data_IF_848698917477
#
_entry.id   IF_848698917477
#
_cell.length_a   1.000
_cell.length_b   1.000
_cell.length_c   1.000
_cell.angle_alpha   90.00
_cell.angle_beta   90.00
_cell.angle_gamma   90.00
#
_symmetry.space_group_name_H-M   'P 1'
#
loop_
_entity.id
_entity.type
_entity.pdbx_description
1 polymer ?
#
# COMPACT_ATOMS: atom_id res chain seq x y z
N UNK A 1 -17.22 -21.54 -9.71
CA UNK A 1 -17.00 -21.04 -8.15
C UNK A 1 -16.00 -22.14 -7.18
N UNK A 2 -15.05 -21.74 -7.00
CA UNK A 2 -14.18 -22.68 -5.84
C UNK A 2 -14.61 -22.90 -4.64
N UNK A 3 -14.79 -24.13 -4.20
CA UNK A 3 -15.50 -24.69 -3.21
C UNK A 3 -14.99 -24.62 -1.70
N UNK A 4 -13.16 -24.68 -1.79
CA UNK A 4 -12.65 -23.97 -0.36
C UNK A 4 -12.97 -22.99 0.14
N UNK A 5 -12.63 -22.90 1.55
CA UNK A 5 -13.29 -21.67 2.20
C UNK A 5 -12.14 -20.83 1.47
N UNK A 6 -10.67 -20.85 1.68
CA UNK A 6 -10.08 -19.64 1.57
C UNK A 6 -10.00 -19.23 -0.16
N UNK A 7 -9.98 -20.39 -1.25
CA UNK A 7 -10.63 -19.49 -2.42
C UNK A 7 -11.98 -18.91 -2.84
N UNK A 8 -12.51 -19.22 -2.35
CA UNK A 8 -13.70 -18.31 -2.16
C UNK A 8 -13.68 -16.91 -1.58
N UNK A 9 -13.06 -17.18 -0.83
CA UNK A 9 -13.06 -15.56 -0.11
C UNK A 9 -12.01 -14.85 -0.82
N UNK A 10 -10.74 -15.35 -0.82
CA UNK A 10 -9.89 -14.60 -2.40
C UNK A 10 -10.42 -14.30 -3.17
N UNK A 11 -11.06 -15.07 -4.08
CA UNK A 11 -12.06 -14.58 -4.95
C UNK A 11 -13.01 -13.52 -4.80
N UNK A 12 -13.60 -13.79 -3.65
CA UNK A 12 -14.76 -12.28 -3.39
C UNK A 12 -14.14 -11.22 -2.72
N UNK A 13 -12.60 -11.53 -2.26
CA UNK A 13 -12.10 -9.74 -1.65
C UNK A 13 -11.25 -9.49 -3.35
N UNK A 14 -11.36 -9.89 -4.50
CA UNK A 14 -10.79 -9.38 -5.25
C UNK A 14 -9.40 -9.83 -5.21
N UNK A 15 -8.55 -11.05 -4.66
CA UNK A 15 -6.99 -11.61 -4.52
C UNK A 15 -6.58 -12.44 -5.86
N UNK A 16 -7.48 -12.87 -6.72
CA UNK A 16 -6.71 -13.74 -7.36
C UNK A 16 -7.10 -12.92 -8.84
N UNK A 17 -5.74 -12.90 -9.58
CA UNK A 17 -5.70 -12.85 -11.14
C UNK A 17 -5.60 -13.27 -11.92
N UNK A 18 -4.91 -14.37 -11.64
CA UNK A 18 -3.82 -15.43 -12.28
C UNK A 18 -3.67 -16.56 -11.64
N UNK A 19 -4.11 -18.63 -12.07
CA UNK A 19 -3.85 -19.45 -11.20
C UNK A 19 -3.30 -20.28 -12.10
N UNK A 20 -2.40 -20.90 -11.82
CA UNK A 20 -2.03 -22.50 -13.12
C UNK A 20 -2.76 -23.19 -13.36
N UNK A 21 -3.74 -23.81 -12.56
CA UNK A 21 -4.56 -24.81 -12.35
C UNK A 21 -5.51 -24.64 -11.07
N UNK A 22 -7.00 -23.92 -11.17
CA UNK A 22 -7.80 -23.19 -10.56
C UNK A 22 -8.06 -24.76 -9.78
N UNK A 23 -8.34 -25.81 -10.41
CA UNK A 23 -9.53 -26.77 -10.44
C UNK A 23 -8.44 -27.41 -8.96
N UNK A 24 -7.32 -28.20 -9.53
CA UNK A 24 -6.58 -28.98 -8.73
C UNK A 24 -6.27 -28.47 -7.73
N UNK A 25 -5.89 -27.12 -7.69
CA UNK A 25 -5.54 -25.98 -6.50
C UNK A 25 -6.81 -26.21 -5.40
N UNK A 26 -8.12 -26.25 -5.85
CA UNK A 26 -9.15 -26.02 -4.96
C UNK A 26 -9.47 -27.50 -4.74
N UNK A 27 -8.96 -28.45 -5.24
CA UNK A 27 -9.41 -29.97 -4.81
C UNK A 27 -8.13 -30.20 -4.07
N UNK A 28 -6.75 -29.63 -4.21
CA UNK A 28 -6.00 -30.20 -2.84
C UNK A 28 -6.64 -29.21 -1.54
N UNK A 29 -6.89 -28.41 -1.49
CA UNK A 29 -7.01 -27.31 -0.54
C UNK A 29 -8.65 -27.88 0.34
N UNK A 30 -9.42 -28.40 -0.50
CA UNK A 30 -10.40 -29.07 0.50
C UNK A 30 -9.64 -30.48 1.04
N UNK A 31 -8.51 -31.42 -0.03
CA UNK A 31 -8.40 -32.79 0.84
C UNK A 31 -7.56 -31.97 1.71
N UNK A 32 -6.55 -31.18 2.73
CA UNK A 32 -6.04 -30.58 3.64
C UNK A 32 -5.61 -29.21 3.55
N UNK A 33 -4.77 -28.86 4.58
CA UNK A 33 -3.94 -27.63 4.51
C UNK A 33 -2.73 -27.63 3.24
N UNK A 34 -2.77 -26.98 2.86
CA UNK A 34 -1.57 -26.20 1.55
C UNK A 34 -0.54 -25.52 2.07
N UNK A 35 0.41 -25.71 1.61
CA UNK A 35 1.67 -24.52 2.33
C UNK A 35 2.50 -23.76 1.12
N UNK A 36 2.06 -22.59 1.53
CA UNK A 36 2.37 -22.05 0.31
C UNK A 36 3.31 -20.18 0.47
N UNK A 37 3.95 -19.81 -0.33
CA UNK A 37 4.93 -19.02 -0.25
C UNK A 37 5.15 -17.65 -0.86
N UNK A 38 5.46 -16.65 -0.36
CA UNK A 38 5.83 -15.23 -0.67
C UNK A 38 6.78 -15.17 -0.72
N UNK A 39 7.22 -14.50 -1.45
CA UNK A 39 9.07 -13.98 -1.79
C UNK A 39 8.96 -12.64 -1.12
N UNK A 40 9.98 -11.83 -0.51
CA UNK A 40 10.50 -10.36 -0.19
C UNK A 40 11.35 -10.36 -0.45
N UNK A 41 11.68 -9.54 -1.14
CA UNK A 41 13.44 -8.99 -1.03
C UNK A 41 13.67 -7.42 -0.15
N UNK A 42 14.79 -7.86 0.55
CA UNK A 42 15.19 -6.60 1.28
C UNK A 42 15.52 -5.46 0.28
N UNK A 43 14.80 -5.16 0.05
CA UNK A 43 15.76 -3.44 -0.82
C UNK A 43 15.37 -2.19 0.31
N UNK A 44 14.65 -2.64 1.33
CA UNK A 44 14.65 -1.31 2.04
C UNK A 44 14.27 -1.81 3.90
N UNK A 45 14.34 -1.02 4.55
CA UNK A 45 14.17 -1.57 6.50
C UNK A 45 13.15 -1.82 7.00
N UNK A 46 11.65 -0.96 5.88
CA UNK A 46 10.63 -1.19 6.15
C UNK A 46 9.96 -2.15 5.16
N UNK A 47 8.77 -2.88 5.00
CA UNK A 47 7.76 -2.90 3.51
C UNK A 47 7.02 -1.59 3.98
N UNK A 48 6.33 -1.10 2.44
CA UNK A 48 5.65 -0.24 2.47
C UNK A 48 4.03 -0.97 2.04
N UNK A 49 3.33 -0.11 2.46
CA UNK A 49 1.65 -0.74 1.80
C UNK A 49 1.84 -1.27 0.30
N UNK A 50 2.79 -1.09 -0.58
CA UNK A 50 2.25 -1.75 -1.97
C UNK A 50 2.83 -3.31 -1.73
N UNK A 51 3.05 -3.66 -0.82
CA UNK A 51 3.40 -5.13 -0.38
C UNK A 51 2.56 -5.71 0.19
N UNK A 52 1.56 -4.52 0.73
CA UNK A 52 0.58 -5.43 1.84
C UNK A 52 -0.49 -6.33 1.33
N UNK A 53 -0.81 -6.33 -0.81
CA UNK A 53 -1.41 -6.84 -0.80
C UNK A 53 -1.16 -8.18 -0.58
N UNK A 54 0.37 -8.82 -0.72
CA UNK A 54 0.90 -9.68 -1.04
C UNK A 54 1.26 -10.23 0.73
N UNK A 55 1.19 -9.59 1.71
CA UNK A 55 0.93 -9.97 3.49
C UNK A 55 -0.50 -10.41 3.54
N UNK A 56 -1.71 -9.72 2.83
CA UNK A 56 -2.77 -10.11 3.26
C UNK A 56 -3.28 -11.49 2.77
N UNK A 57 -2.62 -11.75 1.46
CA UNK A 57 -3.07 -12.90 0.94
C UNK A 57 -2.15 -14.16 1.57
N UNK A 58 -1.13 -14.49 2.45
CA UNK A 58 -0.92 -14.93 3.33
C UNK A 58 -1.29 -14.77 4.79
N UNK A 59 -1.75 -13.87 5.37
CA UNK A 59 -2.72 -13.98 6.21
C UNK A 59 -3.86 -14.77 6.23
N UNK A 60 -4.86 -14.42 5.04
CA UNK A 60 -6.00 -15.08 4.21
C UNK A 60 -5.58 -16.51 4.37
N UNK A 61 -4.34 -16.67 3.96
CA UNK A 61 -3.88 -18.12 3.90
C UNK A 61 -4.39 -18.97 5.67
N UNK A 62 -3.48 -17.66 6.56
CA UNK A 62 -3.50 -18.43 7.91
C UNK A 62 -4.71 -18.45 8.49
N UNK A 63 -5.81 -17.80 8.15
CA UNK A 63 -7.06 -17.65 8.64
C UNK A 63 -7.65 -18.78 8.38
N UNK A 64 -7.42 -19.42 7.00
CA UNK A 64 -8.38 -20.48 6.71
C UNK A 64 -7.42 -21.99 6.96
N UNK A 65 -6.77 -22.31 8.22
CA UNK A 65 -5.39 -23.18 7.86
C UNK A 65 -4.73 -23.70 7.32
N UNK A 66 -4.37 -22.86 6.13
CA UNK A 66 -3.27 -23.45 5.10
C UNK A 66 -1.82 -22.69 5.97
N UNK A 67 -0.82 -23.15 5.64
CA UNK A 67 0.23 -22.64 6.18
C UNK A 67 1.24 -21.23 5.41
N UNK A 68 0.99 -20.40 5.60
CA UNK A 68 2.08 -19.41 4.90
C UNK A 68 3.68 -19.36 5.29
N UNK A 69 4.40 -19.58 4.24
CA UNK A 69 5.66 -19.30 4.08
C UNK A 69 6.10 -17.80 3.59
N UNK A 70 6.69 -16.33 4.53
CA UNK A 70 7.54 -15.79 4.28
C UNK A 70 8.68 -16.05 4.16
N UNK A 71 8.99 -15.85 2.33
CA UNK A 71 10.44 -16.14 2.56
C UNK A 71 10.90 -14.90 2.43
N UNK A 72 12.15 -14.50 3.21
CA UNK A 72 12.89 -13.20 3.21
C UNK A 72 14.19 -14.00 1.86
N UNK A 73 14.51 -12.86 0.90
CA UNK A 73 15.49 -12.93 0.15
C UNK A 73 16.38 -12.43 0.72
N UNK A 74 17.36 -13.25 1.97
CA UNK A 74 18.88 -12.73 2.00
C UNK A 74 19.79 -12.90 1.07
N UNK A 75 19.59 -13.81 0.53
CA UNK A 75 20.60 -14.52 -0.93
C UNK A 75 20.09 -13.82 -2.14
N UNK A 76 19.06 -13.49 -2.92
CA UNK A 76 18.51 -13.19 -3.81
C UNK A 76 18.65 -11.21 -3.76
N UNK A 77 18.86 -10.77 -2.71
CA UNK A 77 19.16 -9.29 -2.31
C UNK A 77 20.55 -9.08 -2.84
N UNK A 78 21.80 -10.18 -2.90
CA UNK A 78 22.87 -9.82 -2.96
C UNK A 78 23.31 -9.91 -4.73
N UNK A 79 21.70 -9.56 -5.35
CA UNK A 79 21.43 -10.20 -7.19
C UNK A 79 20.55 -8.70 -7.05
N UNK A 80 19.35 -8.46 -7.09
CA UNK A 80 18.67 -8.30 -7.09
C UNK A 80 17.78 -8.21 -8.19
N UNK A 81 16.41 -8.18 -8.28
CA UNK A 81 14.96 -7.95 -9.24
C UNK A 81 14.90 -7.66 -10.24
N UNK A 82 15.38 -7.78 -11.42
CA UNK A 82 15.17 -6.93 -12.29
C UNK A 82 13.79 -6.66 -13.03
N UNK A 83 12.37 -7.77 -12.87
CA UNK A 83 11.26 -7.63 -12.84
C UNK A 83 10.35 -6.16 -13.12
N UNK A 84 10.47 -5.64 -14.27
CA UNK A 84 9.26 -4.17 -14.34
C UNK A 84 10.27 -3.08 -13.71
N UNK A 85 11.77 -3.43 -14.16
CA UNK A 85 12.34 -1.98 -13.73
C UNK A 85 13.03 -1.74 -14.84
N UNK A 86 13.11 -0.28 -14.76
CA UNK A 86 14.05 0.38 -16.16
C UNK A 86 15.38 0.82 -15.63
N UNK A 87 15.62 0.10 -14.27
CA UNK A 87 17.10 0.84 -13.94
C UNK A 87 18.00 -0.18 -13.07
N UNK A 88 19.31 -0.44 -12.97
CA UNK A 88 20.27 -1.68 -12.70
C UNK A 88 20.18 -1.39 -11.05
N UNK A 89 19.53 -2.11 -10.05
CA UNK A 89 19.82 -1.96 -8.70
C UNK A 89 21.60 -1.69 -8.23
N UNK A 90 21.52 -0.87 -7.54
CA UNK A 90 22.57 -1.10 -6.82
C UNK A 90 22.91 -2.17 -5.69
N UNK A 91 24.22 -2.43 -5.55
CA UNK A 91 24.20 -3.65 -4.90
C UNK A 91 24.41 -3.10 -3.51
N UNK A 92 23.66 -3.72 -2.70
CA UNK A 92 23.61 -3.41 -1.01
C UNK A 92 24.66 -4.12 -0.04
N UNK A 93 25.09 -3.44 0.67
CA UNK A 93 26.34 -3.56 1.88
C UNK A 93 25.02 -5.53 2.51
N UNK A 94 26.49 -6.81 3.67
CA UNK A 94 25.92 -7.62 4.03
C UNK A 94 24.82 -6.91 5.28
N UNK A 95 26.05 -5.85 5.72
CA UNK A 95 25.06 -5.10 7.10
C UNK A 95 23.57 -4.16 6.58
N UNK A 96 23.68 -3.93 5.30
CA UNK A 96 22.33 -2.88 4.63
C UNK A 96 21.29 -4.01 4.77
N UNK A 97 21.70 -5.70 3.97
CA UNK A 97 21.17 -6.04 3.75
C UNK A 97 20.77 -6.75 5.35
N UNK A 98 21.24 -7.38 5.97
CA UNK A 98 21.19 -7.76 7.55
C UNK A 98 19.71 -6.59 8.06
N UNK A 99 20.63 -5.86 8.21
CA UNK A 99 19.25 -4.47 8.49
C UNK A 99 17.97 -4.44 7.96
N UNK A 100 17.91 -4.45 6.14
CA UNK A 100 16.47 -4.39 5.68
C UNK A 100 16.02 -6.17 6.12
N UNK A 101 16.31 -7.20 6.45
CA UNK A 101 15.97 -8.18 6.72
C UNK A 101 15.74 -8.24 7.70
N UNK A 102 15.44 -7.15 9.29
CA UNK A 102 15.19 -7.62 10.33
C UNK A 102 14.10 -6.74 10.65
N UNK A 103 14.30 -5.57 9.76
CA UNK A 103 12.83 -4.53 9.41
C UNK A 103 11.44 -5.45 8.91
N UNK A 104 12.17 -6.04 8.04
CA UNK A 104 11.21 -6.70 7.04
C UNK A 104 10.26 -7.81 7.80
N UNK A 105 10.89 -8.85 8.88
CA UNK A 105 10.73 -9.57 9.59
C UNK A 105 9.97 -8.86 10.63
N UNK A 106 10.32 -7.62 10.89
CA UNK A 106 9.19 -7.01 11.84
C UNK A 106 8.23 -6.52 11.58
N UNK A 107 7.84 -6.37 9.98
CA UNK A 107 6.29 -5.93 9.62
C UNK A 107 5.82 -7.00 9.09
N UNK A 108 6.43 -8.10 8.65
CA UNK A 108 5.59 -9.68 8.47
C UNK A 108 5.12 -9.93 9.77
N UNK A 109 6.08 -9.61 11.12
CA UNK A 109 5.08 -10.13 11.99
C UNK A 109 4.13 -9.47 12.72
N UNK A 110 3.76 -8.15 12.35
CA UNK A 110 2.70 -7.22 12.44
C UNK A 110 1.35 -7.93 11.98
N UNK A 111 1.54 -8.69 11.09
CA UNK A 111 0.29 -9.32 10.52
C UNK A 111 -0.02 -10.59 10.11
N UNK A 112 1.04 -11.39 10.54
CA UNK A 112 1.43 -13.10 10.69
C UNK A 112 1.54 -13.37 11.67
N UNK A 113 1.11 -14.31 12.29
CA UNK A 113 1.50 -15.16 13.47
C UNK A 113 2.59 -16.22 13.30
N UNK A 114 3.38 -16.18 13.84
CA UNK A 114 4.46 -17.12 13.32
C UNK A 114 4.84 -17.70 14.65
N UNK A 115 4.51 -19.45 14.38
CA UNK A 115 4.94 -20.52 15.36
C UNK A 115 6.34 -21.03 15.07
N UNK A 116 7.29 -20.50 15.70
CA UNK A 116 8.91 -21.20 15.63
C UNK A 116 8.81 -22.43 16.30
N UNK A 117 7.64 -23.07 16.91
CA UNK A 117 7.69 -24.54 16.90
C UNK A 117 7.24 -25.31 16.40
N UNK A 118 7.78 -26.68 16.07
CA UNK A 118 7.52 -27.43 15.04
C UNK A 118 6.65 -28.57 15.04
N UNK A 119 5.55 -28.34 16.51
CA UNK A 119 4.25 -28.83 16.85
C UNK A 119 2.87 -28.58 16.14
N UNK A 120 3.07 -27.01 15.68
CA UNK A 120 1.68 -26.45 15.27
C UNK A 120 1.98 -26.23 13.59
N UNK A 121 1.38 -27.07 12.78
CA UNK A 121 1.14 -26.75 10.97
C UNK A 121 0.21 -25.62 10.66
N UNK A 122 -0.35 -25.10 11.28
CA UNK A 122 -0.81 -23.60 11.61
C UNK A 122 -0.20 -22.71 11.78
N UNK A 123 0.90 -22.21 12.09
CA UNK A 123 1.65 -21.11 12.55
C UNK A 123 2.29 -20.78 10.57
N UNK A 124 2.30 -19.57 11.14
CA UNK A 124 3.28 -18.54 9.76
C UNK A 124 4.79 -18.99 9.98
N UNK A 125 5.43 -19.89 8.95
CA UNK A 125 7.09 -19.62 8.68
C UNK A 125 7.56 -18.76 8.04
N UNK A 126 8.64 -18.48 9.07
CA UNK A 126 10.29 -16.96 8.29
C UNK A 126 10.73 -18.09 7.45
N UNK A 127 10.91 -18.10 6.13
CA UNK A 127 12.26 -18.80 5.80
C UNK A 127 13.41 -17.81 5.12
N UNK A 128 14.72 -17.72 4.82
CA UNK A 128 15.93 -17.30 4.62
C UNK A 128 16.22 -17.89 2.89
N UNK A 129 16.43 -17.51 1.92
CA UNK A 129 16.50 -18.13 0.72
C UNK A 129 18.27 -18.14 0.85
N UNK A 130 19.16 -17.18 1.69
CA UNK A 130 20.73 -17.37 2.15
C UNK A 130 20.88 -18.70 3.06
N UNK A 131 19.67 -19.61 3.12
CA UNK A 131 20.50 -20.87 4.17
C UNK A 131 21.02 -21.52 3.22
N UNK A 132 20.19 -21.61 1.57
CA UNK A 132 20.76 -22.09 0.64
C UNK A 132 21.61 -21.85 -0.53
N UNK A 133 21.24 -20.67 -1.19
CA UNK A 133 21.65 -19.93 -2.33
C UNK A 133 23.17 -19.15 -1.39
N UNK A 134 23.68 -19.40 -0.40
CA UNK A 134 24.75 -18.71 -0.04
C UNK A 134 25.77 -20.29 -0.26
N UNK A 135 25.72 -21.65 -0.25
CA UNK A 135 25.88 -22.56 -0.50
C UNK A 135 26.20 -23.01 -1.70
N UNK A 136 25.30 -22.48 -2.29
CA UNK A 136 25.35 -22.54 -4.34
C UNK A 136 25.96 -22.48 -4.75
N UNK A 137 26.86 -23.74 -5.12
CA UNK A 137 28.18 -23.83 -5.95
C UNK A 137 27.61 -23.59 -7.68
N UNK A 138 28.82 -22.27 -8.10
CA UNK A 138 28.12 -22.12 -9.43
C UNK A 138 28.42 -23.46 -10.15
N UNK A 139 29.22 -24.52 -10.18
CA UNK A 139 28.81 -25.81 -11.24
C UNK A 139 27.80 -26.34 -10.73
N UNK A 140 27.91 -26.51 -9.64
CA UNK A 140 26.17 -27.40 -9.16
C UNK A 140 24.75 -26.60 -9.78
N UNK A 141 24.71 -25.31 -9.62
CA UNK A 141 23.76 -24.46 -10.05
C UNK A 141 23.91 -24.76 -11.86
N UNK A 142 24.47 -24.74 -12.33
CA UNK A 142 24.87 -25.06 -13.75
C UNK A 142 24.71 -26.54 -14.02
N UNK A 143 24.93 -27.20 -13.70
CA UNK A 143 24.69 -28.65 -14.04
C UNK A 143 23.28 -29.47 -13.81
N UNK A 144 22.53 -29.43 -12.36
CA UNK A 144 21.83 -29.35 -12.19
C UNK A 144 20.55 -28.60 -12.33
N UNK A 145 20.69 -26.71 -12.00
CA UNK A 145 19.48 -26.31 -12.44
C UNK A 145 19.66 -25.81 -13.57
N UNK A 146 20.89 -25.47 -14.18
CA UNK A 146 20.75 -24.81 -15.71
C UNK A 146 20.46 -25.29 -16.92
N UNK A 147 20.43 -26.90 -16.85
CA UNK A 147 20.14 -27.92 -17.75
C UNK A 147 18.21 -27.84 -18.14
N UNK A 148 17.78 -27.42 -17.07
CA UNK A 148 16.12 -26.84 -17.06
C UNK A 148 15.85 -25.35 -17.74
N UNK A 149 16.69 -25.08 -18.02
CA UNK A 149 16.34 -23.61 -18.35
C UNK A 149 17.03 -23.43 -19.75
N UNK A 150 15.99 -22.75 -21.08
CA UNK A 150 16.08 -22.10 -22.05
C UNK A 150 16.46 -21.03 -22.21
N UNK A 151 17.79 -20.82 -22.33
CA UNK A 151 17.83 -18.87 -23.00
C UNK A 151 16.64 -18.43 -23.76
N UNK A 152 16.40 -19.16 -24.60
CA UNK A 152 15.50 -18.40 -25.61
C UNK A 152 13.48 -18.24 -24.91
N UNK A 153 13.73 -19.33 -24.29
CA UNK A 153 12.18 -19.54 -23.65
C UNK A 153 12.60 -18.22 -22.47
N UNK A 154 13.67 -18.06 -21.44
CA UNK A 154 13.72 -16.88 -20.34
C UNK A 154 13.80 -15.20 -21.45
N UNK A 155 14.51 -15.41 -22.83
CA UNK A 155 13.99 -14.28 -23.56
C UNK A 155 12.46 -13.58 -23.95
N UNK A 156 12.01 -14.52 -24.24
CA UNK A 156 10.19 -14.47 -24.60
C UNK A 156 9.38 -13.97 -23.42
N UNK A 157 9.94 -14.15 -22.22
CA UNK A 157 8.77 -13.52 -21.16
C UNK A 157 9.34 -11.60 -21.48
N UNK A 158 7.58 -11.55 -21.42
CA UNK A 158 7.45 -10.31 -21.54
C UNK A 158 8.44 -8.94 -20.03
N UNK A 159 8.78 -9.16 -19.36
CA UNK A 159 9.62 -8.91 -17.79
C UNK A 159 11.06 -8.88 -18.76
N UNK A 160 11.51 -9.35 -19.69
CA UNK A 160 12.59 -9.65 -20.31
C UNK A 160 12.85 -8.61 -21.59
N UNK A 161 11.69 -9.09 -22.04
CA UNK A 161 11.66 -9.26 -23.33
C UNK A 161 11.18 -7.84 -23.79
N UNK A 162 10.16 -6.61 -23.00
CA UNK A 162 10.23 -5.43 -22.49
C UNK A 162 11.68 -4.93 -22.74
N UNK A 163 12.50 -5.15 -21.59
CA UNK A 163 13.85 -4.40 -21.92
C UNK A 163 14.39 -3.88 -22.87
N UNK A 164 14.88 -5.17 -23.41
CA UNK A 164 15.60 -6.03 -24.39
C UNK A 164 15.12 -5.10 -25.83
N UNK A 165 13.60 -4.70 -26.21
CA UNK A 165 13.36 -4.02 -27.22
C UNK A 165 13.19 -2.45 -26.97
N UNK A 166 13.18 -1.98 -25.58
CA UNK A 166 13.67 -0.19 -25.42
C UNK A 166 15.61 -0.49 -25.51
N UNK A 167 16.52 -1.70 -25.53
CA UNK A 167 17.67 -1.35 -25.87
C UNK A 167 18.42 -0.79 -23.83
N UNK A 168 17.59 -1.57 -23.27
CA UNK A 168 18.12 -1.37 -21.76
C UNK A 168 18.58 -2.98 -21.56
N UNK A 169 19.87 -2.98 -21.37
CA UNK A 169 20.88 -4.30 -21.55
C UNK A 169 20.44 -5.00 -20.02
N UNK A 170 20.49 -6.37 -20.21
CA UNK A 170 20.05 -6.60 -18.91
C UNK A 170 21.76 -7.48 -18.21
N UNK A 171 22.05 -7.05 -17.21
CA UNK A 171 23.58 -7.89 -16.77
C UNK A 171 23.12 -9.67 -16.32
N UNK A 172 23.97 -10.01 -16.33
CA UNK A 172 24.48 -11.49 -16.21
C UNK A 172 23.73 -12.35 -15.10
N UNK A 173 24.06 -10.91 -14.02
CA UNK A 173 23.57 -10.88 -12.75
C UNK A 173 21.70 -11.03 -12.82
N UNK A 174 20.83 -9.82 -12.99
CA UNK A 174 19.91 -9.91 -13.12
C UNK A 174 19.23 -11.16 -13.94
N UNK A 175 19.92 -11.20 -15.26
CA UNK A 175 19.26 -12.29 -16.00
C UNK A 175 19.20 -14.12 -15.35
N UNK A 176 20.35 -14.17 -14.26
CA UNK A 176 19.64 -15.29 -13.39
C UNK A 176 18.99 -15.01 -11.81
N UNK A 177 18.18 -13.88 -11.96
CA UNK A 177 17.13 -13.85 -10.93
C UNK A 177 16.30 -14.99 -10.78
N UNK A 178 15.80 -14.98 -12.51
CA UNK A 178 14.67 -16.05 -12.55
C UNK A 178 15.03 -17.22 -12.39
N UNK A 179 16.21 -17.60 -11.87
CA UNK A 179 16.52 -19.05 -11.98
C UNK A 179 16.77 -19.32 -10.46
N UNK A 180 17.13 -18.15 -9.81
CA UNK A 180 17.07 -18.56 -8.11
C UNK A 180 15.97 -18.40 -7.72
N UNK A 181 15.24 -17.39 -7.89
CA UNK A 181 13.74 -17.84 -7.55
C UNK A 181 13.28 -19.00 -7.49
N UNK A 182 13.12 -20.06 -9.12
CA UNK A 182 13.01 -20.72 -9.09
C UNK A 182 13.86 -21.69 -8.16
N UNK A 183 14.65 -21.90 -7.90
CA UNK A 183 15.38 -22.78 -7.19
C UNK A 183 14.69 -22.56 -5.66
N UNK A 184 14.58 -21.27 -5.21
CA UNK A 184 13.75 -21.36 -3.90
C UNK A 184 12.40 -22.26 -3.53
N UNK A 185 11.86 -22.15 -5.25
CA UNK A 185 10.55 -22.84 -4.94
C UNK A 185 10.81 -24.09 -4.64
N UNK A 186 11.97 -24.77 -5.68
CA UNK A 186 12.19 -26.68 -5.38
C UNK A 186 13.08 -27.07 -4.21
N UNK A 187 13.66 -25.65 -3.54
CA UNK A 187 14.25 -26.10 -1.82
C UNK A 187 13.01 -26.02 -0.70
N UNK A 188 12.11 -24.83 -0.71
CA UNK A 188 10.93 -24.61 -0.13
C UNK A 188 9.90 -26.06 -0.10
N UNK A 189 9.69 -26.62 -1.62
CA UNK A 189 9.19 -27.77 -1.75
C UNK A 189 9.52 -29.07 -1.47
N UNK A 190 11.28 -29.27 -1.19
CA UNK A 190 11.79 -30.35 -0.73
C UNK A 190 12.33 -30.18 0.64
N UNK A 191 12.20 -28.95 1.56
CA UNK A 191 12.86 -28.71 2.81
C UNK A 191 11.16 -29.14 3.49
N UNK A 192 10.18 -28.12 3.35
CA UNK A 192 8.91 -27.76 3.71
C UNK A 192 7.78 -28.42 3.17
N UNK A 193 7.57 -29.13 1.94
CA UNK A 193 6.49 -29.27 1.64
C UNK A 193 5.80 -28.46 0.62
N UNK A 194 5.93 -27.38 0.43
CA UNK A 194 5.74 -26.20 -0.01
C UNK A 194 5.24 -26.49 -1.28
N UNK A 195 3.85 -25.96 -1.93
CA UNK A 195 3.20 -26.81 -2.90
C UNK A 195 2.37 -25.53 -3.82
N UNK A 196 2.69 -24.29 -2.87
CA UNK A 196 1.79 -22.83 -3.75
C UNK A 196 2.95 -21.50 -3.75
N UNK A 197 3.15 -21.38 -4.76
CA UNK A 197 3.62 -19.82 -4.90
C UNK A 197 2.97 -19.14 -5.23
N UNK A 198 2.91 -17.78 -4.02
CA UNK A 198 1.89 -16.43 -4.37
C UNK A 198 2.63 -15.35 -5.02
N UNK A 199 2.18 -14.32 -5.66
CA UNK A 199 3.03 -13.12 -5.81
C UNK A 199 2.06 -12.02 -6.40
N UNK A 200 2.89 -10.92 -6.91
CA UNK A 200 1.79 -9.66 -7.76
C UNK A 200 1.57 -10.08 -9.17
N UNK A 201 1.24 -10.01 -10.05
CA UNK A 201 0.77 -10.43 -11.45
C UNK A 201 2.24 -10.22 -12.10
N UNK A 202 2.80 -9.14 -12.00
CA UNK A 202 4.43 -9.13 -12.05
C UNK A 202 5.68 -10.36 -12.10
N UNK A 203 4.92 -11.20 -11.42
CA UNK A 203 5.76 -12.75 -10.75
C UNK A 203 5.04 -13.74 -11.57
N UNK A 204 4.21 -13.39 -12.55
CA UNK A 204 4.27 -14.32 -13.11
C UNK A 204 4.97 -15.60 -14.06
N UNK A 205 5.93 -15.17 -14.92
CA UNK A 205 7.12 -15.80 -15.61
C UNK A 205 8.00 -16.30 -14.49
N UNK A 206 8.48 -15.53 -13.31
CA UNK A 206 9.22 -16.44 -12.43
C UNK A 206 8.32 -17.47 -11.68
N UNK A 207 7.10 -17.57 -11.60
CA UNK A 207 6.42 -18.35 -10.70
C UNK A 207 6.32 -19.67 -11.33
N UNK A 208 6.17 -19.22 -12.99
CA UNK A 208 5.80 -20.67 -13.83
C UNK A 208 7.40 -21.47 -13.88
N UNK A 209 8.25 -20.67 -13.96
CA UNK A 209 9.47 -21.31 -14.11
C UNK A 209 9.39 -22.12 -13.10
N UNK A 210 9.47 -21.51 -11.08
CA UNK A 210 9.77 -22.01 -10.26
C UNK A 210 8.83 -23.81 -10.45
N UNK A 211 7.40 -23.72 -10.79
CA UNK A 211 6.68 -24.73 -11.15
C UNK A 211 7.52 -26.06 -11.99
N UNK A 212 7.86 -25.43 -12.74
CA UNK A 212 8.45 -26.08 -14.15
C UNK A 212 9.96 -26.76 -13.64
N UNK A 213 10.29 -26.30 -13.03
CA UNK A 213 11.47 -26.57 -12.37
C UNK A 213 11.53 -27.48 -10.86
N UNK A 214 10.70 -27.56 -10.35
CA UNK A 214 9.99 -28.29 -9.44
C UNK A 214 9.39 -29.69 -10.22
N UNK A 215 8.67 -29.60 -11.12
CA UNK A 215 8.34 -30.70 -11.84
C UNK A 215 9.36 -31.51 -12.13
N UNK A 216 10.61 -30.77 -12.55
CA UNK A 216 11.77 -31.44 -13.46
C UNK A 216 12.50 -32.26 -12.59
N UNK A 217 12.53 -31.47 -11.74
CA UNK A 217 13.52 -32.21 -10.31
C UNK A 217 13.18 -32.94 -9.47
N UNK A 218 12.57 -32.19 -8.65
CA UNK A 218 11.52 -33.01 -7.28
C UNK A 218 10.19 -33.71 -7.81
N UNK A 219 9.75 -34.14 -8.85
CA UNK A 219 8.48 -34.71 -9.61
C UNK A 219 7.07 -34.46 -8.82
N UNK A 220 7.08 -33.14 -8.29
CA UNK A 220 6.10 -32.96 -7.95
C UNK A 220 4.85 -31.97 -8.49
N UNK A 221 3.71 -31.83 -8.49
CA UNK A 221 2.67 -31.28 -9.09
C UNK A 221 2.50 -29.95 -7.56
N UNK A 222 2.61 -28.84 -8.58
CA UNK A 222 2.59 -27.48 -7.18
C UNK A 222 2.24 -26.42 -7.96
N UNK A 223 1.86 -25.50 -7.95
CA UNK A 223 0.71 -24.30 -8.09
C UNK A 223 1.43 -22.80 -8.20
N UNK A 224 0.86 -22.18 -8.73
CA UNK A 224 0.99 -20.30 -8.90
C UNK A 224 -0.20 -20.17 -8.85
N UNK A 225 0.05 -18.59 -7.92
CA UNK A 225 -1.17 -18.26 -7.89
C UNK A 225 -1.04 -16.31 -7.68
N UNK A 226 -1.09 -15.61 -8.81
CA UNK A 226 -0.76 -14.08 -8.48
C UNK A 226 -2.00 -13.31 -7.94
N UNK A 227 -1.84 -12.21 -7.66
CA UNK A 227 -2.74 -11.03 -7.38
C UNK A 227 -2.85 -10.15 -8.14
N UNK A 228 -3.52 -9.05 -8.91
CA UNK A 228 -3.87 -8.21 -9.51
C UNK A 228 -2.55 -6.82 -8.93
N UNK A 229 -2.30 -6.46 -10.00
CA UNK A 229 -1.28 -5.26 -9.87
C UNK A 229 -2.65 -4.11 -9.26
N UNK A 230 -2.05 -3.42 -7.78
CA UNK A 230 -2.65 -2.88 -7.38
C UNK A 230 -2.85 -0.93 -8.24
N UNK A 231 -3.62 -0.64 -8.82
CA UNK A 231 -3.77 1.13 -8.97
C UNK A 231 -5.08 1.53 -8.21
N UNK A 232 -5.22 2.99 -8.21
CA UNK A 232 -6.40 3.38 -7.51
C UNK A 232 -6.99 3.88 -8.44
N UNK A 233 -8.52 4.59 -8.81
CA UNK A 233 -9.27 4.75 -9.53
C UNK A 233 -8.86 5.90 -10.35
N UNK A 234 -7.70 6.86 -10.06
CA UNK A 234 -7.22 7.45 -10.92
C UNK A 234 -5.73 7.29 -11.40
N UNK A 235 -5.65 5.74 -11.38
CA UNK A 235 -4.85 4.81 -12.15
C UNK A 235 -3.06 5.44 -11.11
N UNK A 236 -2.89 6.03 -10.05
CA UNK A 236 -1.97 5.81 -9.29
C UNK A 236 -1.66 4.53 -8.65
N UNK A 237 -0.17 4.47 -8.85
CA UNK A 237 -0.10 3.08 -7.85
C UNK A 237 0.05 2.74 -6.48
N UNK A 238 -0.57 1.85 -6.06
CA UNK A 238 -0.74 2.35 -4.16
C UNK A 238 0.54 1.95 -3.77
N UNK A 239 0.70 2.54 -2.62
CA UNK A 239 1.79 2.83 -2.00
C UNK A 239 3.23 4.47 -2.44
N UNK A 240 2.79 5.04 -3.52
CA UNK A 240 3.54 5.74 -3.63
C UNK A 240 2.47 6.97 -3.65
N UNK A 241 2.65 7.75 -2.33
CA UNK A 241 1.95 9.19 -2.37
C UNK A 241 3.05 10.55 -3.12
N UNK A 242 2.76 11.51 -2.74
CA UNK A 242 3.64 12.56 -3.26
C UNK A 242 4.41 13.13 -2.44
N UNK A 243 4.13 12.48 -1.20
CA UNK A 243 5.60 12.72 -0.12
C UNK A 243 6.57 11.61 -0.56
N UNK A 244 6.11 10.35 -1.07
CA UNK A 244 6.96 9.38 -1.09
C UNK A 244 6.45 8.25 -0.70
N UNK A 245 6.99 6.39 -0.37
CA UNK A 245 6.39 5.33 0.05
C UNK A 245 5.40 5.58 1.38
N UNK A 246 4.35 5.41 1.58
CA UNK A 246 3.44 4.90 2.88
C UNK A 246 4.33 3.71 3.60
N UNK A 247 5.16 3.54 4.55
CA UNK A 247 6.01 2.51 5.06
C UNK A 247 4.80 2.11 6.19
N UNK A 248 5.24 0.70 6.51
CA UNK A 248 4.57 -0.23 7.57
C UNK A 248 5.22 0.57 9.04
N UNK A 249 6.21 0.31 8.93
CA UNK A 249 7.73 0.79 10.29
C UNK A 249 6.83 2.09 10.78
N UNK A 250 6.84 2.23 11.99
CA UNK A 250 5.88 3.09 13.34
C UNK A 250 7.50 4.36 12.74
N UNK A 251 8.57 3.87 13.12
CA UNK A 251 9.96 4.59 12.79
C UNK A 251 10.23 5.06 11.19
N UNK A 252 9.32 4.84 10.40
CA UNK A 252 9.52 5.67 8.84
C UNK A 252 8.31 6.31 8.49
N UNK A 253 7.41 6.04 9.26
CA UNK A 253 6.03 6.64 8.94
C UNK A 253 4.85 6.58 10.31
N UNK A 254 5.09 8.14 10.80
CA UNK A 254 4.30 7.84 12.26
C UNK A 254 2.71 7.37 11.92
N UNK A 255 2.13 6.62 13.12
CA UNK A 255 1.07 6.01 12.62
C UNK A 255 -0.09 6.80 12.40
N UNK A 256 -0.38 8.13 12.72
CA UNK A 256 -1.03 9.13 12.43
C UNK A 256 -1.01 9.22 10.93
N UNK A 257 0.07 9.40 10.40
CA UNK A 257 0.24 9.54 8.89
C UNK A 257 -0.15 8.11 7.88
N UNK A 258 -0.19 7.03 8.64
CA UNK A 258 -0.36 5.95 8.28
C UNK A 258 -2.15 5.46 8.35
N UNK A 259 -2.97 6.30 9.41
CA UNK A 259 -3.99 6.41 9.52
C UNK A 259 -4.62 6.92 8.42
N UNK A 260 -3.67 8.53 8.09
CA UNK A 260 -4.01 9.80 7.23
C UNK A 260 -4.39 9.12 5.87
N UNK A 261 -3.16 7.95 5.76
CA UNK A 261 -3.06 7.35 4.33
C UNK A 261 -4.38 7.05 3.76
N UNK A 262 -4.86 5.97 4.34
CA UNK A 262 -6.22 5.29 4.40
C UNK A 262 -7.36 6.00 4.55
N UNK A 263 -7.33 7.54 5.16
CA UNK A 263 -8.22 8.36 5.92
C UNK A 263 -8.45 8.72 3.89
N UNK A 264 -7.62 9.19 3.67
CA UNK A 264 -7.71 9.91 2.47
C UNK A 264 -7.81 9.15 1.09
N UNK A 265 -8.15 8.09 1.46
CA UNK A 265 -8.69 6.96 0.26
C UNK A 265 -9.96 7.66 -0.92
N UNK A 266 -9.74 7.30 -2.15
CA UNK A 266 -10.65 8.09 -2.85
C UNK A 266 -11.76 7.28 -2.69
N UNK A 267 -13.32 8.01 -2.67
CA UNK A 267 -14.49 7.10 -2.61
C UNK A 267 -14.75 6.05 -3.18
N UNK A 268 -14.38 6.05 -4.56
CA UNK A 268 -14.50 4.91 -5.38
C UNK A 268 -13.52 3.40 -5.09
N UNK A 269 -12.36 3.82 -4.00
CA UNK A 269 -11.69 2.33 -4.09
C UNK A 269 -12.34 2.15 -2.25
N UNK A 270 -12.84 2.77 -1.31
CA UNK A 270 -12.64 2.22 0.12
C UNK A 270 -13.43 0.81 -0.10
N UNK A 271 -14.45 0.54 -0.68
CA UNK A 271 -15.58 -0.57 -1.23
C UNK A 271 -14.14 -1.79 -1.17
N UNK A 272 -13.37 -1.36 -2.38
CA UNK A 272 -12.43 -2.26 -2.92
C UNK A 272 -11.20 -2.61 -1.50
N UNK A 273 -10.98 -1.55 -0.97
CA UNK A 273 -10.08 -1.38 0.02
C UNK A 273 -10.35 -2.15 1.23
N UNK A 274 -11.39 -1.77 2.00
CA UNK A 274 -11.94 -2.34 2.53
C UNK A 274 -11.80 -3.95 2.42
N UNK A 275 -12.76 -4.76 1.53
CA UNK A 275 -12.29 -6.19 1.00
C UNK A 275 -10.77 -6.57 1.16
N UNK A 276 -9.86 -5.86 0.63
CA UNK A 276 -8.33 -5.72 0.28
C UNK A 276 -7.01 -6.03 1.89
N UNK A 277 -7.67 -5.07 2.72
CA UNK A 277 -6.52 -4.65 3.50
C UNK A 277 -7.14 -4.77 4.80
N UNK A 278 -8.49 -5.44 4.94
CA UNK A 278 -9.29 -5.26 6.92
C UNK A 278 -9.76 -6.59 7.01
N UNK A 279 -9.94 -7.29 8.17
CA UNK A 279 -10.42 -8.67 8.42
C UNK A 279 -11.81 -8.84 8.38
N UNK A 280 -12.59 -7.38 8.40
CA UNK A 280 -14.11 -7.45 8.31
C UNK A 280 -14.35 -8.17 7.08
N UNK A 281 -15.83 -8.83 7.58
CA UNK A 281 -16.41 -9.69 6.56
C UNK A 281 -16.80 -9.18 5.31
N UNK A 282 -17.29 -9.75 4.35
CA UNK A 282 -17.36 -9.41 2.69
C UNK A 282 -19.08 -8.74 2.90
N UNK A 283 -19.89 -9.18 3.53
CA UNK A 283 -21.20 -8.41 4.09
C UNK A 283 -20.90 -7.06 4.51
N UNK A 284 -19.94 -6.62 5.31
CA UNK A 284 -19.76 -5.56 6.15
C UNK A 284 -19.06 -4.90 4.99
N UNK A 285 -17.98 -5.13 4.31
CA UNK A 285 -16.79 -4.31 3.25
C UNK A 285 -18.45 -3.79 2.60
N UNK A 286 -19.65 -4.69 2.21
CA UNK A 286 -20.16 -4.35 1.22
C UNK A 286 -21.45 -3.29 1.33
N UNK A 287 -21.33 -3.19 3.02
CA UNK A 287 -22.48 -2.48 3.60
C UNK A 287 -22.36 -1.44 3.47
N UNK A 288 -20.71 -1.06 3.67
CA UNK A 288 -19.67 0.20 4.51
C UNK A 288 -19.61 0.80 2.55
N UNK A 289 -19.20 0.23 1.85
CA UNK A 289 -19.29 -0.11 0.31
C UNK A 289 -20.54 1.30 -0.06
N UNK A 290 -22.15 0.62 0.04
CA UNK A 290 -22.97 1.07 -0.56
C UNK A 290 -23.43 2.53 0.15
N UNK A 291 -22.53 2.92 1.41
CA UNK A 291 -22.97 4.26 2.34
C UNK A 291 -23.49 5.30 0.67
N UNK A 292 -24.47 6.07 0.55
CA UNK A 292 -24.66 7.05 0.39
C UNK A 292 -23.74 9.10 0.77
N UNK A 293 -23.24 9.44 0.04
CA UNK A 293 -23.24 11.13 0.07
C UNK A 293 -22.34 11.07 1.17
N UNK A 294 -22.54 11.31 2.18
CA UNK A 294 -21.41 11.76 3.50
C UNK A 294 -21.22 10.80 4.28
N UNK A 295 -22.12 9.38 4.24
CA UNK A 295 -22.19 8.23 4.84
C UNK A 295 -20.32 7.26 4.61
N UNK A 296 -20.13 7.52 2.93
CA UNK A 296 -18.85 7.46 2.82
C UNK A 296 -17.65 7.40 3.77
N UNK A 297 -17.70 8.78 4.53
CA UNK A 297 -17.03 9.24 5.51
C UNK A 297 -16.47 8.28 6.60
N UNK A 298 -17.66 7.48 6.69
CA UNK A 298 -17.53 6.85 8.06
C UNK A 298 -17.11 5.66 7.07
N UNK A 299 -16.98 4.86 5.94
CA UNK A 299 -16.38 3.53 5.71
C UNK A 299 -14.66 4.32 4.99
N UNK A 300 -15.11 5.55 5.62
CA UNK A 300 -13.41 5.88 5.27
C UNK A 300 -12.51 5.60 6.75
N UNK A 301 -13.11 5.89 7.52
CA UNK A 301 -12.89 6.36 9.14
C UNK A 301 -12.59 4.30 9.77
N UNK A 302 -13.67 3.35 9.33
CA UNK A 302 -13.53 2.37 9.46
C UNK A 302 -12.52 1.49 8.53
N UNK A 303 -12.01 1.60 7.54
CA UNK A 303 -11.44 1.39 6.69
C UNK A 303 -9.61 2.09 7.16
N UNK A 304 -9.51 3.02 7.71
CA UNK A 304 -8.60 3.59 8.25
C UNK A 304 -8.09 2.97 9.40
N UNK A 305 -9.30 3.02 10.77
CA UNK A 305 -9.31 2.37 11.64
C UNK A 305 -8.65 1.15 11.91
N UNK A 306 -9.42 -0.24 10.87
CA UNK A 306 -9.01 -1.60 10.53
C UNK A 306 -7.60 -1.49 10.33
N UNK A 307 -7.31 -0.92 9.29
CA UNK A 307 -5.85 -1.18 8.23
C UNK A 307 -4.94 -0.49 9.17
N UNK A 308 -5.36 0.19 10.08
CA UNK A 308 -4.18 0.77 10.90
C UNK A 308 -4.19 -0.12 12.38
N UNK A 309 -5.06 -1.12 12.70
CA UNK A 309 -5.08 -1.48 14.01
C UNK A 309 -4.29 -3.05 13.22
N UNK A 310 -4.81 -3.20 12.05
CA UNK A 310 -3.69 -4.58 11.63
C UNK A 310 -2.32 -4.14 11.68
N UNK A 311 -1.39 -3.01 11.34
CA UNK A 311 -0.28 -2.67 11.41
C UNK A 311 0.34 -2.44 12.85
N UNK A 312 -0.32 -1.83 13.39
CA UNK A 312 0.32 -1.14 14.66
C UNK A 312 -0.47 -1.26 15.86
N UNK A 313 -1.41 -2.02 16.00
CA UNK A 313 -2.38 -2.41 17.01
C UNK A 313 -3.21 -1.43 17.01
N UNK A 314 -5.06 -2.16 17.63
CA UNK A 314 -6.03 -1.62 18.38
C UNK A 314 -5.83 -0.18 18.87
N UNK A 315 -4.82 -0.27 19.80
CA UNK A 315 -4.49 1.48 20.91
C UNK A 315 -4.23 2.28 19.64
N UNK A 316 -3.21 2.14 19.05
CA UNK A 316 -2.75 3.08 17.99
C UNK A 316 -3.70 3.66 17.09
N UNK A 317 -4.11 2.59 16.30
CA UNK A 317 -5.21 3.23 15.45
C UNK A 317 -6.31 4.16 16.16
N UNK A 318 -6.75 3.64 17.42
CA UNK A 318 -7.61 4.40 18.20
C UNK A 318 -7.85 5.84 18.62
N UNK A 319 -5.98 5.98 18.89
CA UNK A 319 -5.34 7.28 19.20
C UNK A 319 -5.47 7.67 17.94
N UNK A 320 -5.10 7.53 16.74
CA UNK A 320 -4.61 7.75 15.86
C UNK A 320 -6.40 8.25 14.85
N UNK A 321 -7.44 7.47 15.51
CA UNK A 321 -9.02 8.08 14.66
C UNK A 321 -8.98 9.25 15.90
N UNK A 322 -9.09 9.20 17.14
CA UNK A 322 -9.36 10.13 18.14
C UNK A 322 -8.29 11.51 17.74
N UNK A 323 -7.08 11.36 17.69
CA UNK A 323 -6.59 12.46 17.20
C UNK A 323 -6.82 13.19 16.07
N UNK A 324 -7.22 12.60 14.75
CA UNK A 324 -7.80 13.33 13.57
C UNK A 324 -9.17 13.60 14.14
N UNK A 325 -10.25 12.87 14.88
CA UNK A 325 -11.49 13.44 15.37
C UNK A 325 -11.40 14.97 15.88
N UNK A 326 -10.32 14.64 17.00
CA UNK A 326 -9.97 16.64 17.64
C UNK A 326 -9.22 17.43 16.34
N UNK A 327 -8.38 16.90 15.75
CA UNK A 327 -8.30 17.89 14.57
C UNK A 327 -9.23 18.07 13.64
N UNK A 328 -10.16 17.67 13.59
CA UNK A 328 -11.88 18.47 12.66
C UNK A 328 -12.58 19.16 13.31
N UNK A 329 -12.51 18.58 15.08
CA UNK A 329 -13.48 19.07 15.55
C UNK A 329 -13.11 20.60 16.15
N UNK A 330 -11.35 20.37 16.43
CA UNK A 330 -11.22 21.90 17.12
C UNK A 330 -10.46 22.56 15.82
N UNK A 331 -10.56 22.07 14.31
CA UNK A 331 -10.61 22.60 12.93
C UNK A 331 -11.98 23.37 12.68
N UNK A 332 -12.73 22.87 13.38
CA UNK A 332 -14.21 23.48 13.13
C UNK A 332 -14.40 24.26 14.32
N UNK A 333 -13.99 24.11 15.42
CA UNK A 333 -14.45 25.04 17.19
C UNK A 333 -13.04 26.17 17.04
N UNK A 334 -12.18 25.75 16.07
CA UNK A 334 -11.25 26.70 16.78
C UNK A 334 -10.87 27.69 15.61
N UNK A 335 -11.47 28.90 16.12
CA UNK A 335 -11.41 30.46 15.66
C UNK A 335 -9.97 30.75 16.23
N UNK A 336 -8.91 29.58 16.91
CA UNK A 336 -7.86 30.07 17.10
C UNK A 336 -6.89 29.11 16.33
N UNK A 337 -6.83 27.82 15.86
CA UNK A 337 -5.93 27.51 14.92
C UNK A 337 -5.96 27.99 13.53
N UNK A 338 -6.56 28.56 12.72
CA UNK A 338 -6.69 29.17 11.24
C UNK A 338 -5.68 30.47 11.38
N UNK A 339 -4.71 30.56 10.19
CA UNK A 339 -3.81 31.60 10.13
C UNK A 339 -4.58 32.50 10.14
N UNK A 340 -4.13 33.68 10.88
CA UNK A 340 -4.81 34.69 10.85
C UNK A 340 -3.86 35.91 11.05
N UNK A 341 -5.00 37.37 9.68
CA UNK A 341 -4.29 38.56 10.11
C UNK A 341 -4.44 39.64 10.82
N UNK A 342 -4.07 40.96 11.52
CA UNK A 342 -4.67 41.73 11.90
C UNK A 342 -4.24 42.68 11.09
N UNK A 343 -5.57 43.65 11.46
CA UNK A 343 -5.97 44.84 10.79
C UNK A 343 -6.42 45.60 11.77
N UNK A 344 -5.58 47.47 11.62
CA UNK A 344 -5.92 48.29 12.40
C UNK A 344 -7.56 48.63 13.21
N UNK A 345 -7.77 48.39 13.99
CA UNK A 345 -9.14 48.73 14.08
C UNK A 345 -9.60 50.03 13.75
N UNK A 346 -8.99 51.20 13.25
CA UNK A 346 -9.34 52.40 12.53
C UNK A 346 -9.30 51.86 11.17
N UNK A 347 -8.90 50.96 10.53
CA UNK A 347 -9.17 51.24 9.16
C UNK A 347 -10.94 49.58 9.09
N UNK A 348 -10.49 49.08 9.77
CA UNK A 348 -11.88 47.95 9.63
C UNK A 348 -13.06 49.23 10.36
N UNK A 349 -13.10 49.88 11.23
CA UNK A 349 -13.91 51.21 11.51
C UNK A 349 -14.35 52.01 9.90
N UNK A 350 -13.58 52.23 9.47
CA UNK A 350 -13.74 52.85 8.18
C UNK A 350 -14.19 51.98 7.10
N UNK A 351 -14.45 50.81 7.51
CA UNK A 351 -15.01 49.50 6.43
C UNK A 351 -13.63 48.96 5.12
N UNK A 352 -13.80 48.02 5.10
CA UNK A 352 -12.68 47.47 3.84
C UNK A 352 -13.55 46.87 2.66
N UNK A 353 -13.67 47.67 1.51
CA UNK A 353 -14.03 46.44 0.33
C UNK A 353 -13.59 45.02 0.02
N UNK A 354 -14.64 44.09 0.26
CA UNK A 354 -14.79 42.74 -0.09
C UNK A 354 -13.46 42.32 -0.88
N UNK A 355 -12.92 42.68 -2.16
CA UNK A 355 -12.15 42.21 -2.99
C UNK A 355 -10.67 42.80 -2.05
N UNK A 356 -10.42 43.17 -1.14
CA UNK A 356 -9.22 44.59 -1.10
C UNK A 356 -9.23 43.41 -0.10
N UNK A 357 -9.83 43.08 1.03
CA UNK A 357 -9.57 42.49 2.10
C UNK A 357 -9.01 40.89 1.46
N UNK A 358 -10.01 40.43 0.93
CA UNK A 358 -9.10 39.11 0.53
C UNK A 358 -7.82 38.98 0.09
N UNK A 359 -7.15 39.92 -0.54
CA UNK A 359 -6.06 40.32 -1.17
C UNK A 359 -5.34 40.41 0.07
N UNK A 360 -5.41 41.31 0.98
CA UNK A 360 -4.87 41.94 2.43
C UNK A 360 -4.44 40.62 2.74
N UNK A 361 -5.55 39.94 2.88
CA UNK A 361 -5.22 38.77 3.56
C UNK A 361 -4.51 37.53 3.30
N UNK A 362 -3.44 37.75 2.31
CA UNK A 362 -3.05 36.49 1.33
C UNK A 362 -3.38 35.67 0.90
N UNK A 363 -5.25 35.53 0.78
CA UNK A 363 -6.19 34.30 0.20
C UNK A 363 -5.62 34.23 -1.60
N UNK A 364 -5.28 35.46 -1.87
CA UNK A 364 -5.22 35.27 -3.15
C UNK A 364 -4.28 36.43 -3.30
N UNK A 365 -3.48 36.14 -4.90
CA UNK A 365 -2.72 37.09 -5.64
C UNK A 365 -2.44 38.91 -5.09
N UNK A 366 -3.82 39.01 -5.78
CA UNK A 366 -3.94 40.73 -6.25
C UNK A 366 -5.18 40.51 -6.08
N UNK A 367 -5.82 41.90 -6.18
CA UNK A 367 -7.24 42.58 -6.01
C UNK A 367 -8.05 41.97 -7.31
N UNK A 368 -6.97 42.02 -8.61
CA UNK A 368 -8.05 41.19 -9.62
C UNK A 368 -8.51 39.53 -9.28
N UNK A 369 -7.72 38.63 -8.89
CA UNK A 369 -7.85 37.53 -8.43
C UNK A 369 -9.21 37.43 -7.57
N UNK A 370 -8.86 37.90 -6.48
CA UNK A 370 -9.80 38.55 -5.45
C UNK A 370 -11.45 38.92 -5.85
N UNK A 371 -11.92 39.46 -6.91
CA UNK A 371 -12.79 40.17 -7.64
C UNK A 371 -13.41 38.77 -8.68
N UNK A 372 -12.08 38.39 -9.17
CA UNK A 372 -12.69 36.78 -10.10
C UNK A 372 -13.30 35.93 -9.01
N UNK A 373 -12.57 35.29 -7.87
CA UNK A 373 -13.29 34.63 -6.78
C UNK A 373 -14.35 34.90 -6.41
N UNK A 374 -14.84 36.18 -6.08
CA UNK A 374 -15.95 36.56 -5.45
C UNK A 374 -17.19 36.63 -6.47
N UNK A 375 -16.94 36.75 -8.11
CA UNK A 375 -18.01 36.78 -8.70
C UNK A 375 -18.24 35.28 -9.32
N UNK A 376 -17.08 34.17 -9.49
CA UNK A 376 -17.15 33.08 -9.20
C UNK A 376 -17.47 31.99 -8.21
N UNK A 377 -18.44 33.02 -6.99
CA UNK A 377 -19.29 32.29 -6.16
C UNK A 377 -18.21 31.67 -5.15
N UNK A 378 -16.58 31.58 -4.91
CA UNK A 378 -15.60 31.07 -4.56
C UNK A 378 -15.40 31.80 -3.13
N UNK A 379 -15.77 32.91 -2.68
CA UNK A 379 -15.40 33.68 -1.82
C UNK A 379 -16.46 33.44 -0.40
N UNK A 380 -16.04 33.45 0.77
CA UNK A 380 -17.25 33.60 1.67
C UNK A 380 -16.88 34.10 2.88
N UNK A 381 -17.24 35.07 3.68
CA UNK A 381 -17.20 35.60 5.14
C UNK A 381 -18.17 35.33 5.70
N UNK A 382 -17.73 34.70 7.17
CA UNK A 382 -18.09 33.53 7.66
C UNK A 382 -19.18 32.71 7.31
N UNK A 383 -18.72 32.47 6.74
CA UNK A 383 -19.74 30.90 5.72
C UNK A 383 -20.48 31.55 4.98
N UNK A 384 -21.22 32.38 4.95
CA UNK A 384 -21.79 33.12 3.81
C UNK A 384 -20.69 33.77 2.30
N UNK A 385 -21.36 32.75 1.16
CA UNK A 385 -20.98 33.81 -0.05
C UNK A 385 -21.22 35.20 -0.03
N UNK A 386 -19.52 35.59 -0.59
CA UNK A 386 -19.87 36.98 -1.12
C UNK A 386 -20.07 37.19 -2.40
N UNK A 387 -20.99 37.87 -2.47
CA UNK A 387 -21.69 38.18 -4.26
C UNK A 387 -21.35 39.48 -4.79
N UNK A 388 -20.96 40.83 -3.90
CA UNK A 388 -20.80 42.02 -4.47
C UNK A 388 -19.00 42.26 -3.81
N UNK A 389 -18.60 42.60 -4.89
CA UNK A 389 -17.22 42.83 -4.99
C UNK A 389 -16.70 43.88 -4.19
N UNK A 390 -17.57 44.87 -4.32
CA UNK A 390 -17.62 46.44 -3.23
C UNK A 390 -18.04 46.54 -1.79
N UNK A 391 -18.81 44.64 -1.28
CA UNK A 391 -19.12 45.10 -0.54
C UNK A 391 -18.52 45.48 0.76
N UNK A 392 -18.74 46.73 1.30
CA UNK A 392 -17.82 46.78 2.71
C UNK A 392 -18.12 45.83 3.99
N UNK A 393 -16.78 45.59 4.50
CA UNK A 393 -16.80 44.51 5.98
C UNK A 393 -16.14 45.49 6.96
N UNK A 394 -17.25 45.69 8.05
CA UNK A 394 -16.36 46.40 9.01
C UNK A 394 -16.87 45.63 10.19
N UNK A 395 -16.73 46.33 11.42
CA UNK A 395 -16.93 45.59 12.42
C UNK A 395 -18.69 45.03 12.50
N UNK A 396 -19.07 45.39 12.29
CA UNK A 396 -20.65 44.76 12.40
C UNK A 396 -20.60 43.07 11.58
N UNK A 397 -19.49 42.60 11.48
CA UNK A 397 -19.42 41.39 10.41
C UNK A 397 -18.72 40.61 11.26
N UNK A 398 -17.91 40.83 12.72
CA UNK A 398 -17.12 40.80 13.69
C UNK A 398 -18.01 39.25 14.37
N UNK A 399 -17.86 38.08 14.42
CA UNK A 399 -18.25 36.82 14.66
C UNK A 399 -17.03 36.74 16.01
N UNK A 400 -17.71 36.43 17.47
CA UNK A 400 -16.55 36.25 18.59
C UNK A 400 -15.53 37.15 18.24
N UNK A 401 -15.31 38.05 17.98
CA UNK A 401 -14.11 38.95 17.99
C UNK A 401 -13.20 39.05 16.43
N UNK A 402 -13.94 37.46 15.77
CA UNK A 402 -13.22 37.73 14.37
C UNK A 402 -13.95 37.84 13.39
N UNK A 403 -13.19 38.20 12.11
CA UNK A 403 -14.24 38.06 11.10
C UNK A 403 -13.32 36.66 9.97
N UNK A 404 -13.91 35.46 9.80
CA UNK A 404 -13.75 34.54 8.77
C UNK A 404 -13.57 34.61 7.07
N UNK A 405 -12.48 34.49 7.07
CA UNK A 405 -12.55 34.54 4.64
C UNK A 405 -12.29 33.16 4.25
N UNK A 406 -13.13 32.82 3.58
CA UNK A 406 -12.99 31.19 2.55
C UNK A 406 -12.24 31.92 1.43
N UNK A 407 -11.38 31.34 0.66
CA UNK A 407 -11.49 30.76 -0.53
C UNK A 407 -11.44 29.33 -1.07
N UNK A 408 -12.92 29.35 -1.65
CA UNK A 408 -13.34 27.81 -1.93
C UNK A 408 -13.40 27.03 -0.78
N UNK A 409 -13.17 25.58 -0.49
CA UNK A 409 -14.10 24.56 0.53
C UNK A 409 -12.28 24.17 1.36
N UNK A 410 -10.98 25.03 1.00
CA UNK A 410 -10.16 24.36 1.80
C UNK A 410 -8.74 25.00 2.63
N UNK A 411 -8.83 26.60 1.93
CA UNK A 411 -8.35 27.89 2.42
C UNK A 411 -9.14 28.93 3.29
N UNK A 412 -8.81 29.01 4.24
CA UNK A 412 -9.43 29.82 5.35
C UNK A 412 -8.33 30.60 6.15
N UNK A 413 -9.15 31.48 6.18
CA UNK A 413 -7.77 32.86 7.46
C UNK A 413 -8.71 33.88 8.18
N UNK A 414 -8.33 34.07 9.23
CA UNK A 414 -9.19 35.11 10.39
C UNK A 414 -8.43 36.14 10.27
N UNK A 415 -9.37 37.28 10.43
CA UNK A 415 -9.04 38.52 10.38
C UNK A 415 -9.42 39.39 11.71
N UNK A 416 -8.55 39.60 12.52
CA UNK A 416 -8.18 40.01 13.42
C UNK A 416 -8.20 41.71 14.07
N UNK A 417 -9.06 42.50 14.40
CA UNK A 417 -8.76 44.04 15.16
C UNK A 417 -7.69 43.92 15.82
N UNK A 418 -7.19 44.53 15.51
CA UNK A 418 -5.50 44.90 16.17
C UNK A 418 -5.13 45.65 17.26
#
# INVERSE_FOLDING_TARGET
>A
MPKSEFLREAEARGFIFQCTDMEALDAAMQAGPVSGYIGFDPTADSLHVGSLIQIMMLRLMQKHGHRPVALMGGGTAKIGDPSFREEARKLMTAETIAQNLRGIEGCLRQFLSFDDKAENRSGAMLANNADWLDRLSYIDLLRDVGIHFSVNRMLSFDSVRSRLEREQGLTFLEFNYSILQSYDFRELNARHGVTLQMGGSDQWGNIVSGIDLVRRMNQQQVFGLTTPLLTTSSGAKMGKSARGAVWLSAARLPVFEYWQFWRNTEDADVGRFLRLFTDLPIEECDRLAALPGAGINEAKKVLATEATALCHGRAAAEQAAEAARRTFEEGALSADALPSISIAAATLHEGIPAFRLFADSGLVASNGEARRLIRGGGARLNDEVVTDEGRMIGEGDLRDGVIKLSSGKKKHILVRPA
#
